data_IF_990050597067
#
_entry.id   IF_990050597067
#
_cell.length_a   1.000
_cell.length_b   1.000
_cell.length_c   1.000
_cell.angle_alpha   90.00
_cell.angle_beta   90.00
_cell.angle_gamma   90.00
#
_symmetry.space_group_name_H-M   'P 1'
#
loop_
_entity.id
_entity.type
_entity.pdbx_description
1 polymer ?
#
# COMPACT_ATOMS: atom_id res chain seq x y z
N UNK A 1 -7.66 -45.43 14.48
CA UNK A 1 -6.78 -43.92 14.61
C UNK A 1 -7.86 -43.27 12.85
N UNK A 2 -9.07 -43.21 13.43
CA UNK A 2 -9.80 -42.34 12.54
C UNK A 2 -9.42 -41.15 12.25
N UNK A 3 -8.70 -40.74 10.99
CA UNK A 3 -8.00 -39.18 10.99
C UNK A 3 -9.54 -38.38 10.87
N UNK A 4 -9.60 -37.98 11.26
CA UNK A 4 -10.99 -36.66 11.35
C UNK A 4 -10.51 -35.58 10.17
N UNK A 5 -11.13 -35.71 8.63
CA UNK A 5 -11.15 -35.56 7.74
C UNK A 5 -11.44 -33.97 7.65
N UNK A 6 -12.73 -34.04 8.48
CA UNK A 6 -13.29 -33.00 9.21
C UNK A 6 -12.35 -31.88 9.78
N UNK A 7 -11.70 -31.93 10.54
CA UNK A 7 -10.85 -31.45 11.29
C UNK A 7 -9.19 -30.74 10.31
N UNK A 8 -8.96 -31.29 9.48
CA UNK A 8 -8.28 -30.92 8.36
C UNK A 8 -8.71 -29.55 7.42
N UNK A 9 -9.93 -30.44 7.05
CA UNK A 9 -10.33 -29.29 6.21
C UNK A 9 -10.74 -27.52 6.62
N UNK A 10 -11.42 -27.98 8.06
CA UNK A 10 -11.84 -27.11 8.75
C UNK A 10 -10.76 -26.13 8.89
N UNK A 11 -8.94 -26.65 9.09
CA UNK A 11 -8.33 -26.29 9.22
C UNK A 11 -7.88 -25.09 8.18
N UNK A 12 -7.78 -25.79 7.20
CA UNK A 12 -7.27 -25.77 5.89
C UNK A 12 -8.57 -24.09 5.53
N UNK A 13 -9.52 -24.07 5.89
CA UNK A 13 -10.71 -22.85 5.38
C UNK A 13 -9.92 -22.00 6.27
N UNK A 14 -9.43 -22.35 7.43
CA UNK A 14 -9.61 -21.11 8.60
C UNK A 14 -7.71 -20.35 7.77
N UNK A 15 -7.22 -20.82 7.96
CA UNK A 15 -5.74 -20.67 6.85
C UNK A 15 -5.70 -19.77 5.48
N UNK A 16 -7.05 -20.09 4.78
CA UNK A 16 -7.61 -19.82 3.66
C UNK A 16 -8.33 -18.35 3.74
N UNK A 17 -8.71 -18.49 4.97
CA UNK A 17 -10.07 -17.24 4.69
C UNK A 17 -8.81 -16.13 5.87
N UNK A 18 -7.68 -16.24 6.79
CA UNK A 18 -6.88 -15.56 7.30
C UNK A 18 -5.75 -15.04 6.31
N UNK A 19 -5.35 -15.80 4.88
CA UNK A 19 -4.62 -14.81 3.92
C UNK A 19 -5.54 -14.48 3.44
N UNK A 20 -6.81 -14.55 3.20
CA UNK A 20 -7.64 -13.29 2.14
C UNK A 20 -7.87 -12.38 2.93
N UNK A 21 -8.21 -12.85 4.37
CA UNK A 21 -8.54 -11.40 5.10
C UNK A 21 -7.20 -10.14 4.71
N UNK A 22 -5.83 -11.03 5.18
CA UNK A 22 -4.66 -10.35 4.87
C UNK A 22 -4.67 -9.63 4.17
N UNK A 23 -4.92 -10.03 2.91
CA UNK A 23 -4.18 -9.63 1.42
C UNK A 23 -5.30 -8.83 1.09
N UNK A 24 -6.98 -9.13 1.55
CA UNK A 24 -7.39 -7.75 1.17
C UNK A 24 -7.34 -6.53 2.50
N UNK A 25 -6.65 -6.62 3.26
CA UNK A 25 -6.26 -5.78 4.24
C UNK A 25 -4.72 -4.74 3.92
N UNK A 26 -4.12 -5.52 3.92
CA UNK A 26 -3.03 -5.10 2.73
C UNK A 26 -3.03 -4.11 1.08
N UNK A 27 -4.24 -5.30 0.96
CA UNK A 27 -4.38 -4.10 -0.61
C UNK A 27 -5.35 -2.85 -0.48
N UNK A 28 -5.81 -2.57 1.06
CA UNK A 28 -6.78 -1.46 1.26
C UNK A 28 -5.93 -0.56 1.70
N UNK A 29 -5.02 -1.09 2.94
CA UNK A 29 -4.08 -0.17 3.68
C UNK A 29 -2.62 0.45 2.50
N UNK A 30 -2.47 -0.63 1.52
CA UNK A 30 -1.50 -0.55 0.51
C UNK A 30 -1.89 1.20 -0.19
N UNK A 31 -2.50 1.26 -0.85
CA UNK A 31 -2.58 2.43 -1.44
C UNK A 31 -1.77 2.21 -2.76
N UNK A 32 -2.65 1.30 -3.04
CA UNK A 32 -1.92 0.55 -4.39
C UNK A 32 -2.53 0.97 -5.92
N UNK A 33 -2.40 2.81 -5.84
CA UNK A 33 -2.53 3.15 -7.39
C UNK A 33 -1.64 2.85 -8.12
N UNK A 34 -2.70 1.62 -8.96
CA UNK A 34 -2.01 1.29 -10.09
C UNK A 34 -1.34 2.35 -11.34
N UNK A 35 0.17 1.87 -11.07
CA UNK A 35 1.57 2.84 -11.52
C UNK A 35 1.12 2.88 -12.55
N UNK A 36 0.25 4.39 -12.35
CA UNK A 36 0.80 5.17 -13.64
C UNK A 36 2.19 5.80 -13.56
N UNK A 37 2.30 6.08 -14.62
CA UNK A 37 3.96 6.04 -15.34
C UNK A 37 4.02 7.45 -14.69
N UNK A 38 4.98 7.83 -13.86
CA UNK A 38 5.18 8.91 -12.48
C UNK A 38 6.56 9.18 -13.01
N UNK A 39 6.42 10.17 -13.65
CA UNK A 39 8.04 11.21 -14.02
C UNK A 39 8.65 12.10 -12.75
N UNK A 40 9.79 11.64 -12.49
CA UNK A 40 10.16 12.50 -11.36
C UNK A 40 10.78 14.08 -11.71
N UNK A 41 10.24 15.14 -10.93
CA UNK A 41 10.92 15.96 -11.35
C UNK A 41 11.82 16.63 -10.12
N UNK A 42 12.80 17.04 -10.73
CA UNK A 42 14.01 17.62 -9.62
C UNK A 42 13.18 19.15 -9.99
N UNK A 43 13.10 19.99 -8.77
CA UNK A 43 13.08 21.01 -8.24
C UNK A 43 14.03 21.82 -7.24
N UNK A 44 15.11 23.05 -7.63
CA UNK A 44 15.97 23.70 -6.31
C UNK A 44 15.05 24.93 -5.96
N UNK A 45 14.74 24.51 -4.38
CA UNK A 45 13.96 25.71 -3.97
C UNK A 45 15.24 26.53 -2.59
N UNK A 46 14.90 27.85 -2.82
CA UNK A 46 15.75 28.34 -1.78
C UNK A 46 15.52 28.24 -0.26
N UNK A 47 14.87 27.92 0.08
CA UNK A 47 14.06 27.26 1.16
C UNK A 47 13.32 25.57 0.89
N UNK A 48 13.31 24.99 1.84
CA UNK A 48 13.01 23.32 1.94
C UNK A 48 12.03 22.92 3.34
N UNK A 49 12.35 24.13 4.26
CA UNK A 49 11.36 24.27 5.84
C UNK A 49 10.23 23.64 5.69
N UNK A 50 9.98 22.73 6.74
CA UNK A 50 8.80 22.14 7.00
C UNK A 50 8.12 20.98 5.56
N UNK A 51 9.01 20.69 4.55
CA UNK A 51 8.96 19.76 3.27
C UNK A 51 9.60 18.09 3.91
N UNK A 52 9.00 17.53 3.96
CA UNK A 52 9.24 15.90 4.51
C UNK A 52 9.40 15.02 3.52
N UNK A 53 9.73 13.74 3.03
CA UNK A 53 9.71 12.90 2.32
C UNK A 53 8.69 12.31 2.31
N UNK A 54 8.02 11.94 1.48
CA UNK A 54 6.50 11.33 1.11
C UNK A 54 5.39 12.59 1.69
N UNK A 55 5.48 13.36 1.69
CA UNK A 55 4.28 15.00 2.20
C UNK A 55 4.18 15.00 0.45
N UNK A 56 2.29 15.10 0.26
CA UNK A 56 1.91 15.08 -0.66
C UNK A 56 2.11 16.44 -1.21
N UNK A 57 2.42 16.08 -2.97
CA UNK A 57 2.62 17.63 -3.91
C UNK A 57 1.15 16.99 -4.53
N UNK A 58 0.52 18.57 -4.85
CA UNK A 58 -0.91 19.16 -5.11
C UNK A 58 -0.37 19.85 -6.14
N UNK A 59 -1.28 19.62 -7.40
CA UNK A 59 -1.33 20.61 -8.74
C UNK A 59 -2.86 21.03 -8.65
N UNK A 60 -3.22 21.78 -8.79
CA UNK A 60 -3.98 23.27 -8.55
C UNK A 60 -5.36 22.57 -7.65
N UNK A 61 -4.86 22.04 -6.28
CA UNK A 61 -5.48 21.18 -5.14
C UNK A 61 -5.98 20.07 -5.19
N UNK A 62 -5.35 18.97 -6.59
CA UNK A 62 -5.64 18.59 -6.89
C UNK A 62 -4.17 17.14 -6.17
N UNK A 63 -4.44 16.09 -5.89
CA UNK A 63 -3.48 15.52 -5.51
C UNK A 63 -2.23 14.53 -6.67
N UNK A 64 -1.04 14.95 -7.31
CA UNK A 64 -0.19 14.79 -7.97
C UNK A 64 1.05 14.35 -7.87
N UNK A 65 1.20 13.90 -6.89
CA UNK A 65 2.61 12.91 -6.47
C UNK A 65 2.92 13.28 -4.78
N UNK A 66 3.97 12.32 -4.93
CA UNK A 66 4.63 12.57 -3.58
C UNK A 66 6.26 13.33 -3.49
N UNK A 67 6.68 13.73 -2.49
CA UNK A 67 8.47 13.73 -2.38
C UNK A 67 8.68 12.51 -1.62
N UNK A 68 9.33 12.28 -2.86
CA UNK A 68 10.62 11.22 -2.89
C UNK A 68 12.31 11.17 -2.19
N UNK A 69 12.87 12.89 -2.55
CA UNK A 69 14.27 12.91 -2.27
C UNK A 69 14.09 13.83 -1.84
N UNK A 70 14.59 14.97 -1.14
CA UNK A 70 15.33 16.26 -1.20
C UNK A 70 16.78 16.70 -1.03
#
# INVERSE_FOLDING_TARGET
MKRNLSDYFVALFVIACSIVLLAALTFALSGYRLKKVTRTLRINYEDVTGIKVNSEVRYAGAPAGRVIAM
#
